data_IF_246408431875
#
_entry.id   IF_246408431875
#
_cell.length_a   1.000
_cell.length_b   1.000
_cell.length_c   1.000
_cell.angle_alpha   90.00
_cell.angle_beta   90.00
_cell.angle_gamma   90.00
#
_symmetry.space_group_name_H-M   'P 1'
#
loop_
_entity.id
_entity.type
_entity.pdbx_description
1 polymer ?
#
# COMPACT_ATOMS: atom_id res chain seq x y z
N UNK A 1 -44.27 -40.00 -29.44
CA UNK A 1 -44.22 -38.38 -30.66
C UNK A 1 -44.93 -37.60 -30.01
N UNK A 2 -46.44 -37.80 -29.33
CA UNK A 2 -47.26 -37.36 -29.23
C UNK A 2 -46.51 -36.38 -28.02
N UNK A 3 -45.82 -36.60 -27.31
CA UNK A 3 -45.30 -35.80 -26.09
C UNK A 3 -44.37 -34.56 -26.35
N UNK A 4 -43.39 -34.76 -27.48
CA UNK A 4 -42.66 -33.59 -28.43
C UNK A 4 -43.63 -32.54 -28.86
N UNK A 5 -44.76 -33.39 -29.33
CA UNK A 5 -45.85 -32.52 -30.12
C UNK A 5 -46.44 -31.10 -28.91
N UNK A 6 -46.71 -31.93 -27.59
CA UNK A 6 -47.52 -31.16 -26.84
C UNK A 6 -46.69 -30.22 -26.04
N UNK A 7 -45.18 -30.19 -25.68
CA UNK A 7 -44.65 -30.03 -25.54
C UNK A 7 -44.38 -28.51 -26.27
N UNK A 8 -44.14 -28.47 -27.61
CA UNK A 8 -43.79 -27.42 -28.19
C UNK A 8 -45.41 -26.89 -28.43
N UNK A 9 -46.52 -27.16 -28.62
CA UNK A 9 -47.97 -26.67 -28.19
C UNK A 9 -48.19 -26.14 -27.00
N UNK A 10 -47.61 -26.34 -25.86
CA UNK A 10 -47.60 -25.58 -24.30
C UNK A 10 -46.82 -24.21 -24.63
N UNK A 11 -45.48 -24.40 -25.33
CA UNK A 11 -44.36 -23.75 -25.25
C UNK A 11 -45.28 -22.18 -26.34
N UNK A 12 -45.46 -22.54 -27.47
CA UNK A 12 -46.52 -21.53 -27.71
C UNK A 12 -47.76 -21.17 -27.54
N UNK A 13 -48.38 -21.79 -26.70
CA UNK A 13 -49.16 -20.87 -25.57
C UNK A 13 -48.72 -20.16 -24.52
N UNK A 14 -48.09 -20.04 -23.77
CA UNK A 14 -46.90 -19.30 -23.35
C UNK A 14 -46.24 -18.19 -23.48
N UNK A 15 -46.36 -18.04 -25.00
CA UNK A 15 -44.89 -18.06 -25.43
C UNK A 15 -44.67 -16.46 -25.10
N UNK A 16 -45.72 -15.61 -24.93
CA UNK A 16 -45.67 -14.19 -24.46
C UNK A 16 -45.10 -14.47 -22.46
N UNK A 17 -45.67 -15.30 -22.14
CA UNK A 17 -45.35 -15.22 -20.52
C UNK A 17 -43.76 -15.61 -20.45
N UNK A 18 -43.03 -16.53 -21.32
CA UNK A 18 -41.90 -17.13 -21.62
C UNK A 18 -41.18 -15.83 -21.69
N UNK A 19 -41.52 -14.77 -23.10
CA UNK A 19 -40.59 -14.35 -23.34
C UNK A 19 -40.56 -12.72 -22.25
N UNK A 20 -41.63 -12.43 -21.64
CA UNK A 20 -41.93 -11.39 -20.48
C UNK A 20 -40.66 -12.03 -19.11
N UNK A 21 -40.99 -13.24 -18.80
CA UNK A 21 -40.28 -13.79 -18.05
C UNK A 21 -38.66 -13.45 -18.41
N UNK A 22 -38.23 -13.91 -19.45
CA UNK A 22 -36.84 -14.04 -19.75
C UNK A 22 -35.99 -12.17 -19.82
N UNK A 23 -37.10 -11.75 -20.65
CA UNK A 23 -36.64 -9.94 -20.50
C UNK A 23 -37.08 -9.35 -19.10
N UNK A 24 -37.66 -9.57 -18.08
CA UNK A 24 -37.18 -9.01 -16.70
C UNK A 24 -35.81 -9.73 -16.15
N UNK A 25 -35.78 -11.37 -16.02
CA UNK A 25 -34.72 -11.70 -15.67
C UNK A 25 -33.55 -11.30 -16.29
N UNK A 26 -33.09 -11.01 -17.49
CA UNK A 26 -32.23 -10.49 -18.18
C UNK A 26 -32.06 -8.86 -17.52
N UNK A 27 -33.28 -8.02 -17.70
CA UNK A 27 -33.00 -6.54 -17.03
C UNK A 27 -32.82 -6.43 -15.21
N UNK A 28 -32.87 -7.75 -14.88
CA UNK A 28 -32.44 -7.68 -13.32
C UNK A 28 -31.02 -8.11 -13.23
N UNK A 29 -30.54 -9.05 -14.11
CA UNK A 29 -29.36 -9.55 -14.18
C UNK A 29 -28.42 -8.59 -14.66
N UNK A 30 -28.73 -7.28 -15.44
CA UNK A 30 -27.81 -6.48 -15.63
C UNK A 30 -27.86 -5.15 -14.98
N UNK A 31 -29.55 -4.90 -14.14
CA UNK A 31 -29.22 -4.15 -13.48
C UNK A 31 -28.42 -4.60 -12.17
N UNK A 32 -28.52 -5.76 -11.53
CA UNK A 32 -26.98 -5.92 -10.29
C UNK A 32 -25.87 -6.06 -11.28
N UNK A 33 -25.56 -6.63 -12.25
CA UNK A 33 -24.42 -6.55 -12.45
C UNK A 33 -23.33 -4.64 -12.72
N UNK A 34 -24.38 -4.38 -13.38
CA UNK A 34 -23.89 -2.78 -13.63
C UNK A 34 -23.92 -2.19 -12.04
N UNK A 35 -24.07 -2.75 -11.13
CA UNK A 35 -24.12 -2.29 -9.42
C UNK A 35 -22.88 -2.74 -9.08
N UNK A 36 -22.41 -3.91 -9.57
CA UNK A 36 -21.29 -4.47 -8.77
C UNK A 36 -19.68 -4.23 -9.15
N UNK A 37 -19.24 -3.06 -8.67
CA UNK A 37 -18.00 -2.72 -8.62
C UNK A 37 -17.16 -3.50 -8.52
N UNK A 38 -16.23 -3.51 -10.28
CA UNK A 38 -15.12 -4.26 -10.18
C UNK A 38 -14.13 -4.26 -9.47
N UNK A 39 -13.94 -5.64 -8.77
CA UNK A 39 -12.25 -5.44 -8.47
C UNK A 39 -11.50 -5.64 -9.08
N UNK A 40 -10.33 -4.40 -8.69
CA UNK A 40 -8.94 -4.79 -9.06
C UNK A 40 -8.00 -5.52 -9.07
N UNK A 41 -7.23 -6.41 -9.06
CA UNK A 41 -5.96 -7.05 -8.40
C UNK A 41 -4.49 -6.91 -8.94
N UNK A 42 -4.08 -6.47 -8.05
CA UNK A 42 -2.63 -6.43 -8.16
C UNK A 42 -1.78 -7.18 -7.98
N UNK A 43 -0.82 -8.11 -8.40
CA UNK A 43 0.55 -9.12 -7.74
C UNK A 43 1.45 -8.41 -8.09
N UNK A 44 2.32 -8.01 -7.12
CA UNK A 44 3.95 -7.75 -7.17
C UNK A 44 4.92 -9.06 -6.51
N UNK A 45 5.86 -9.15 -7.12
CA UNK A 45 6.89 -9.60 -6.11
C UNK A 45 8.42 -9.03 -5.95
N UNK A 46 8.61 -9.14 -4.62
CA UNK A 46 10.22 -8.45 -4.40
C UNK A 46 10.69 -9.29 -3.87
N UNK A 47 12.38 -9.31 -4.40
CA UNK A 47 13.43 -10.06 -3.75
C UNK A 47 13.99 -9.34 -3.16
N UNK A 48 14.39 -9.79 -1.87
CA UNK A 48 14.97 -9.35 -0.43
C UNK A 48 16.23 -9.85 0.04
N UNK A 49 16.87 -10.58 -1.29
CA UNK A 49 18.46 -11.32 -0.89
C UNK A 49 18.81 -11.43 0.85
N UNK A 50 17.64 -11.43 1.59
CA UNK A 50 17.97 -11.99 3.21
C UNK A 50 18.42 -13.40 3.46
N UNK A 51 17.62 -14.66 2.32
CA UNK A 51 18.18 -15.99 2.85
C UNK A 51 19.73 -16.32 1.86
N UNK A 52 19.93 -15.41 0.58
CA UNK A 52 21.05 -15.21 0.02
C UNK A 52 22.50 -14.93 1.05
N UNK A 53 22.11 -13.64 1.49
CA UNK A 53 22.86 -12.91 1.73
C UNK A 53 23.58 -13.79 3.07
N UNK A 54 23.57 -14.57 3.65
CA UNK A 54 24.03 -15.20 4.72
C UNK A 54 24.36 -16.22 4.29
N UNK A 55 24.66 -16.94 3.26
CA UNK A 55 25.62 -17.67 2.26
C UNK A 55 26.69 -17.06 2.02
N UNK A 56 27.23 -15.46 2.24
CA UNK A 56 28.70 -14.75 1.83
C UNK A 56 29.49 -15.18 2.64
N UNK A 57 28.85 -15.37 4.02
CA UNK A 57 30.27 -15.25 4.82
C UNK A 57 30.42 -16.91 5.62
N UNK A 58 31.37 -17.48 4.74
CA UNK A 58 31.78 -18.84 5.12
C UNK A 58 31.12 -20.17 6.08
N UNK A 59 31.33 -21.67 6.20
CA UNK A 59 31.09 -22.75 6.40
C UNK A 59 30.44 -22.77 7.38
N UNK A 60 29.00 -21.65 7.67
CA UNK A 60 28.39 -21.76 8.68
C UNK A 60 27.02 -22.57 8.49
N UNK A 61 25.84 -23.58 8.13
CA UNK A 61 24.65 -23.60 7.94
C UNK A 61 24.05 -22.80 8.18
N UNK A 62 23.00 -22.21 6.73
CA UNK A 62 22.34 -21.38 6.97
C UNK A 62 21.35 -21.71 8.34
N UNK A 63 21.51 -20.69 9.46
CA UNK A 63 20.03 -20.51 10.26
C UNK A 63 18.55 -20.51 9.64
N UNK A 64 17.94 -21.33 9.49
CA UNK A 64 16.86 -21.37 8.70
C UNK A 64 15.39 -19.95 9.33
N UNK A 65 15.65 -20.41 11.22
CA UNK A 65 15.05 -19.66 11.87
C UNK A 65 15.62 -18.07 11.68
N UNK A 66 16.92 -17.91 12.10
CA UNK A 66 17.05 -16.14 11.81
C UNK A 66 16.73 -15.93 10.33
N UNK A 67 16.56 -16.78 9.80
CA UNK A 67 16.43 -16.01 7.91
C UNK A 67 14.91 -16.22 7.90
N UNK A 68 14.20 -17.17 8.55
CA UNK A 68 12.41 -16.76 8.74
C UNK A 68 12.15 -15.96 10.05
N UNK A 69 12.75 -15.26 10.84
CA UNK A 69 12.63 -14.27 11.57
C UNK A 69 12.74 -13.04 10.91
N UNK A 70 13.83 -13.22 10.12
CA UNK A 70 14.02 -11.36 9.18
C UNK A 70 12.85 -11.27 7.94
N UNK A 71 12.24 -12.98 7.43
CA UNK A 71 11.46 -12.32 6.77
C UNK A 71 10.05 -11.67 7.51
N UNK A 72 9.58 -12.30 8.22
CA UNK A 72 8.78 -12.03 9.18
C UNK A 72 9.14 -10.47 9.71
N UNK A 73 9.83 -10.03 10.05
CA UNK A 73 10.41 -8.85 10.69
C UNK A 73 9.82 -7.93 8.98
N UNK A 74 10.82 -8.18 7.78
CA UNK A 74 10.36 -7.59 6.36
C UNK A 74 8.79 -7.13 6.44
N UNK A 75 7.88 -8.24 6.35
CA UNK A 75 6.75 -8.56 6.66
C UNK A 75 6.10 -7.27 7.39
N UNK A 76 6.30 -7.70 8.74
CA UNK A 76 5.91 -6.14 9.33
C UNK A 76 6.52 -5.08 9.77
N UNK A 77 7.20 -4.62 9.04
CA UNK A 77 7.71 -3.23 8.64
C UNK A 77 7.04 -3.21 7.35
N UNK A 78 6.22 -3.97 6.26
CA UNK A 78 5.44 -3.80 5.17
C UNK A 78 3.87 -3.33 5.49
N UNK A 79 3.66 -4.10 6.72
CA UNK A 79 2.42 -4.01 7.23
C UNK A 79 2.20 -2.75 8.44
N UNK A 80 3.59 -2.67 8.83
CA UNK A 80 3.17 -1.45 9.67
C UNK A 80 1.93 -0.49 9.78
N UNK A 81 1.78 0.12 10.91
CA UNK A 81 0.92 1.49 10.27
C UNK A 81 1.65 2.40 10.54
N UNK A 82 3.16 2.73 10.15
CA UNK A 82 3.78 4.08 10.42
C UNK A 82 3.98 3.62 8.37
N UNK A 83 3.94 2.73 8.01
CA UNK A 83 4.12 2.48 6.51
C UNK A 83 3.52 2.66 6.27
N UNK A 84 1.96 2.28 6.49
CA UNK A 84 0.97 2.01 5.73
C UNK A 84 0.58 3.84 5.78
N UNK A 85 0.56 4.26 6.68
CA UNK A 85 0.48 5.86 7.10
C UNK A 85 1.02 6.67 5.65
N UNK A 86 1.99 6.42 5.81
CA UNK A 86 3.03 7.29 4.55
C UNK A 86 2.36 6.67 2.86
N UNK A 87 2.12 5.37 3.04
CA UNK A 87 1.59 4.78 1.89
C UNK A 87 -0.01 5.88 1.44
N UNK A 88 -0.01 5.89 2.66
CA UNK A 88 -1.72 6.81 2.52
C UNK A 88 -1.57 8.40 1.86
N UNK A 89 -0.38 9.11 2.16
CA UNK A 89 -0.28 10.37 2.30
C UNK A 89 0.36 10.33 0.93
N UNK A 90 1.18 9.46 0.59
CA UNK A 90 2.34 9.44 -0.66
C UNK A 90 1.17 8.95 -2.19
N UNK A 91 0.34 8.33 -2.18
CA UNK A 91 -1.24 8.41 -3.02
C UNK A 91 -2.06 9.16 -3.17
N UNK A 92 -2.18 9.84 -2.04
CA UNK A 92 -3.21 10.95 -2.15
C UNK A 92 -2.29 12.17 -2.63
N UNK A 93 -1.21 12.14 -2.53
CA UNK A 93 -0.33 13.05 -3.00
C UNK A 93 -0.18 13.19 -4.55
N UNK A 94 0.33 11.84 -4.82
CA UNK A 94 0.69 11.61 -5.93
C UNK A 94 -0.51 11.81 -7.11
N UNK A 95 -1.46 11.22 -6.78
CA UNK A 95 -3.09 11.30 -7.25
C UNK A 95 -3.38 13.08 -7.91
N UNK A 96 -2.89 14.03 -6.75
CA UNK A 96 -3.47 14.93 -7.16
C UNK A 96 -2.26 15.77 -7.58
N UNK A 97 -1.62 15.62 -7.63
CA UNK A 97 0.02 15.99 -8.44
C UNK A 97 -0.26 15.59 -9.97
N UNK A 98 -0.11 14.40 -10.29
CA UNK A 98 -0.37 14.03 -11.46
C UNK A 98 -1.35 13.30 -12.22
N UNK A 99 -2.69 13.09 -11.14
CA UNK A 99 -3.85 12.94 -11.95
C UNK A 99 -4.27 13.99 -13.04
N UNK A 100 -4.98 13.53 -13.97
CA UNK A 100 -5.88 14.58 -14.97
C UNK A 100 -7.16 14.34 -14.65
N UNK A 101 -8.04 15.12 -14.86
CA UNK A 101 -9.75 14.74 -14.58
C UNK A 101 -10.30 14.40 -15.90
N UNK A 102 -9.65 14.16 -17.15
CA UNK A 102 -10.36 14.13 -18.41
C UNK A 102 -9.83 13.03 -19.35
N UNK A 103 -8.45 12.29 -18.72
CA UNK A 103 -7.38 11.35 -19.28
C UNK A 103 -6.99 10.65 -18.04
N UNK A 104 -6.42 9.48 -18.32
CA UNK A 104 -5.89 8.37 -17.65
C UNK A 104 -4.21 8.90 -17.91
N UNK A 105 -3.59 9.34 -16.77
CA UNK A 105 -2.03 10.13 -16.49
C UNK A 105 -1.23 8.83 -15.71
N UNK A 106 -0.12 8.58 -15.97
CA UNK A 106 0.64 7.71 -14.90
C UNK A 106 0.25 6.36 -14.46
N UNK A 107 -1.02 5.76 -14.63
CA UNK A 107 -1.53 5.07 -14.10
C UNK A 107 -2.83 5.40 -13.15
N UNK A 108 -2.76 6.75 -13.09
CA UNK A 108 -4.05 7.40 -12.47
C UNK A 108 -5.28 7.61 -13.35
N UNK A 109 -6.33 6.97 -13.20
CA UNK A 109 -7.35 6.92 -13.76
C UNK A 109 -8.26 8.51 -13.47
N UNK A 110 -8.76 8.77 -14.48
CA UNK A 110 -9.30 10.06 -14.39
C UNK A 110 -10.54 9.92 -13.39
N UNK A 111 -11.54 8.59 -13.35
CA UNK A 111 -11.99 8.30 -11.94
C UNK A 111 -11.54 8.74 -10.62
N UNK A 112 -10.44 8.10 -10.23
CA UNK A 112 -9.96 7.98 -8.67
C UNK A 112 -9.19 9.32 -8.57
N UNK A 113 -8.57 10.13 -9.82
CA UNK A 113 -8.60 11.91 -9.48
C UNK A 113 -10.27 12.83 -8.92
N UNK A 114 -10.79 12.54 -9.88
CA UNK A 114 -12.24 13.44 -9.68
C UNK A 114 -12.70 12.79 -8.67
N UNK A 115 -12.52 11.42 -7.93
CA UNK A 115 -12.88 11.02 -6.66
C UNK A 115 -12.35 11.76 -5.69
N UNK A 116 -11.02 11.58 -5.52
CA UNK A 116 -10.19 12.29 -4.19
C UNK A 116 -10.08 13.96 -4.93
N UNK A 117 -10.01 14.79 -5.57
CA UNK A 117 -10.38 15.87 -5.75
C UNK A 117 -11.77 16.65 -5.29
N UNK A 118 -12.57 15.96 -5.88
CA UNK A 118 -14.08 16.65 -5.13
C UNK A 118 -14.32 15.86 -3.59
N UNK A 119 -13.63 14.72 -3.40
CA UNK A 119 -14.00 14.75 -1.94
C UNK A 119 -12.92 15.51 -1.00
N UNK A 120 -12.05 15.80 -1.34
CA UNK A 120 -11.20 17.09 -1.02
C UNK A 120 -12.00 18.27 -1.27
N UNK A 121 -12.29 18.99 -2.39
CA UNK A 121 -12.93 19.84 -2.83
C UNK A 121 -14.05 20.12 -1.73
N UNK A 122 -14.70 19.39 -1.12
CA UNK A 122 -16.06 19.38 -0.66
C UNK A 122 -15.91 19.17 1.18
N UNK A 123 -14.46 19.03 1.77
CA UNK A 123 -13.83 19.03 3.02
C UNK A 123 -13.72 20.36 3.88
N UNK A 124 -14.20 20.25 4.47
CA UNK A 124 -13.89 21.78 5.51
C UNK A 124 -13.30 22.29 5.17
N UNK A 125 -11.86 21.95 4.97
CA UNK A 125 -10.29 22.33 4.95
C UNK A 125 -9.91 22.30 3.67
N UNK A 126 -10.19 21.83 2.55
CA UNK A 126 -10.31 21.43 1.35
C UNK A 126 -9.51 22.79 0.89
N UNK A 127 -9.46 24.02 0.42
CA UNK A 127 -8.69 24.87 0.20
C UNK A 127 -7.45 24.69 0.75
N UNK A 128 -7.55 25.11 1.79
CA UNK A 128 -6.13 24.79 2.96
C UNK A 128 -5.41 24.08 2.32
N UNK A 129 -5.94 22.39 2.61
CA UNK A 129 -4.76 20.99 1.86
C UNK A 129 -4.49 21.23 0.70
N UNK A 130 -5.06 21.96 -0.01
CA UNK A 130 -4.85 22.20 -1.21
C UNK A 130 -3.56 23.08 -1.56
N UNK A 131 -3.55 24.06 -1.11
CA UNK A 131 -1.94 24.98 -0.73
C UNK A 131 -0.83 24.17 -0.25
N UNK A 132 -0.98 22.98 0.53
CA UNK A 132 -0.12 22.37 0.53
C UNK A 132 0.63 21.54 -0.02
N UNK A 133 -0.51 21.44 -1.25
CA UNK A 133 0.44 20.43 -2.56
C UNK A 133 1.44 21.36 -3.11
N UNK A 134 2.79 21.14 -3.28
CA UNK A 134 3.74 20.97 -4.34
C UNK A 134 3.68 20.57 -5.33
N UNK A 135 3.31 20.86 -6.55
CA UNK A 135 3.00 20.02 -7.89
C UNK A 135 4.70 19.53 -8.31
N UNK A 136 5.87 20.32 -7.86
CA UNK A 136 6.68 19.97 -8.51
C UNK A 136 8.30 18.87 -7.40
N UNK A 137 7.14 18.65 -6.34
CA UNK A 137 7.75 17.45 -5.70
C UNK A 137 6.28 16.68 -4.56
N UNK A 138 6.58 15.53 -5.27
CA UNK A 138 5.59 14.43 -3.91
C UNK A 138 6.01 14.37 -2.69
N UNK A 139 7.20 14.44 -2.43
CA UNK A 139 8.23 14.35 -1.26
C UNK A 139 8.08 15.65 -0.48
N UNK A 140 7.96 16.50 -0.64
CA UNK A 140 7.69 18.21 0.29
C UNK A 140 6.20 18.34 0.02
N UNK A 141 5.21 17.65 -0.94
CA UNK A 141 3.54 17.42 -0.57
C UNK A 141 4.02 16.65 1.01
N UNK A 142 4.27 15.23 0.55
CA UNK A 142 3.85 14.55 1.43
C UNK A 142 4.67 14.58 3.22
N UNK A 143 5.64 15.78 3.13
CA UNK A 143 6.07 16.47 4.47
C UNK A 143 5.23 16.98 5.16
N UNK A 144 4.58 18.18 4.17
CA UNK A 144 3.79 19.65 4.34
C UNK A 144 2.62 18.91 4.74
N UNK A 145 1.53 17.49 4.35
CA UNK A 145 0.29 16.54 4.89
C UNK A 145 1.04 15.78 6.37
N UNK A 146 2.00 15.44 6.40
CA UNK A 146 2.33 14.68 7.49
C UNK A 146 2.39 16.28 8.81
N UNK A 147 3.09 17.05 8.27
CA UNK A 147 2.94 17.94 9.15
C UNK A 147 2.11 18.71 9.83
N UNK A 148 0.67 18.52 8.79
CA UNK A 148 -0.58 19.05 9.03
C UNK A 148 -1.44 18.32 9.47
N UNK A 149 -1.25 16.79 8.97
CA UNK A 149 -1.51 15.53 10.10
C UNK A 149 -1.67 15.64 11.77
N UNK A 150 -2.73 16.30 12.29
CA UNK A 150 -3.05 16.47 13.90
C UNK A 150 -4.14 15.27 14.16
N UNK A 151 -4.51 14.97 15.20
CA UNK A 151 -5.67 13.87 16.03
C UNK A 151 -6.18 14.78 16.27
N UNK A 152 -7.05 15.33 15.62
CA UNK A 152 -8.12 16.38 15.83
C UNK A 152 -9.34 15.49 14.83
N UNK A 153 -10.73 15.69 15.21
CA UNK A 153 -11.83 15.29 14.59
C UNK A 153 -12.20 16.04 13.05
N UNK A 154 -11.74 17.11 13.03
CA UNK A 154 -11.98 18.30 11.77
C UNK A 154 -10.78 17.90 10.79
N UNK A 155 -9.88 17.38 11.46
CA UNK A 155 -8.51 17.32 10.50
C UNK A 155 -8.43 16.39 8.99
N UNK A 156 -8.78 16.77 7.96
CA UNK A 156 -9.32 15.78 7.02
C UNK A 156 -8.34 14.39 6.68
N UNK A 157 -6.81 15.46 6.97
CA UNK A 157 -6.11 14.24 6.65
C UNK A 157 -5.47 13.11 7.68
N UNK A 158 -5.71 13.66 8.73
CA UNK A 158 -5.78 12.57 9.93
C UNK A 158 -7.31 11.58 9.91
N UNK A 159 -8.44 12.27 9.23
CA UNK A 159 -9.41 11.29 9.22
C UNK A 159 -9.56 10.87 8.04
N UNK A 160 -8.83 10.87 7.17
CA UNK A 160 -8.29 10.32 5.44
C UNK A 160 -7.61 8.54 5.70
N UNK A 161 -6.92 8.90 6.97
CA UNK A 161 -6.03 7.36 7.21
C UNK A 161 -7.12 7.10 8.27
N UNK A 162 -7.53 7.48 9.20
CA UNK A 162 -8.28 6.81 10.83
C UNK A 162 -9.34 6.77 10.96
N UNK A 163 -10.44 7.55 9.79
CA UNK A 163 -11.44 7.01 9.58
C UNK A 163 -11.98 6.06 8.49
N UNK A 164 -12.97 5.47 8.41
CA UNK A 164 -13.80 4.48 7.10
C UNK A 164 -13.98 5.82 5.74
N UNK A 165 -12.47 5.18 4.50
CA UNK A 165 -12.30 5.68 3.49
C UNK A 165 -11.98 4.58 3.03
N UNK A 166 -12.73 4.21 1.58
CA UNK A 166 -12.40 3.37 0.66
C UNK A 166 -10.80 2.78 -0.04
N UNK A 167 -10.24 4.16 -0.07
CA UNK A 167 -8.61 3.73 -0.93
C UNK A 167 -7.97 4.26 0.11
N UNK A 168 -7.87 5.02 1.39
CA UNK A 168 -7.01 5.50 2.21
C UNK A 168 -6.75 5.55 3.57
N UNK A 169 -7.99 4.58 4.16
CA UNK A 169 -8.15 4.63 5.54
C UNK A 169 -7.31 3.48 5.71
N UNK A 170 -6.45 3.49 6.65
CA UNK A 170 -5.67 2.12 7.63
C UNK A 170 -6.71 0.43 7.60
N UNK A 171 -8.04 0.96 7.66
CA UNK A 171 -8.79 -0.29 7.27
C UNK A 171 -8.74 -1.16 5.78
N UNK A 172 -8.74 -0.10 4.68
CA UNK A 172 -8.45 -0.22 3.49
C UNK A 172 -7.21 -0.72 3.20
N UNK A 173 -5.88 -0.29 3.83
CA UNK A 173 -4.29 -0.42 3.09
C UNK A 173 -3.89 -1.77 4.07
N UNK A 174 -4.92 -2.00 5.13
CA UNK A 174 -4.24 -3.26 5.48
C UNK A 174 -4.91 -4.49 4.88
N UNK A 175 -5.71 -4.79 3.96
CA UNK A 175 -6.16 -5.56 3.26
C UNK A 175 -5.12 -6.21 2.31
N UNK A 176 -3.99 -5.47 2.12
CA UNK A 176 -2.76 -5.19 1.10
C UNK A 176 -2.39 -6.51 1.99
N UNK A 177 -2.04 -7.78 1.35
CA UNK A 177 -1.52 -9.21 1.54
C UNK A 177 0.16 -9.09 1.59
N UNK A 178 0.82 -9.49 1.98
CA UNK A 178 2.23 -10.04 1.85
C UNK A 178 2.50 -11.21 2.31
N UNK A 179 3.00 -12.41 1.35
CA UNK A 179 3.40 -13.18 2.24
C UNK A 179 5.05 -13.76 1.37
N UNK A 180 5.71 -14.43 2.43
CA UNK A 180 6.76 -15.46 1.80
C UNK A 180 6.63 -16.11 0.71
N UNK A 181 7.04 -16.19 -0.54
CA UNK A 181 6.74 -17.55 -1.31
C UNK A 181 7.50 -18.64 -0.86
N UNK A 182 6.79 -19.60 -0.29
CA UNK A 182 7.40 -20.80 0.25
C UNK A 182 9.00 -20.59 1.26
N UNK A 183 10.16 -21.01 1.02
CA UNK A 183 11.40 -20.83 1.49
C UNK A 183 12.43 -19.88 0.95
N UNK A 184 11.55 -19.07 -0.10
CA UNK A 184 12.77 -18.01 -0.84
C UNK A 184 12.80 -17.39 -0.53
N UNK A 185 13.65 -15.91 -1.05
CA UNK A 185 13.69 -14.60 -0.45
C UNK A 185 13.02 -13.99 -0.86
N UNK A 186 11.84 -14.26 -2.27
CA UNK A 186 10.52 -13.43 -2.44
C UNK A 186 9.52 -13.50 -1.92
N UNK A 187 9.27 -12.17 -1.70
CA UNK A 187 7.52 -11.85 -0.74
C UNK A 187 6.60 -11.55 -2.60
N UNK A 188 5.84 -12.33 -2.30
CA UNK A 188 4.40 -11.88 -2.83
C UNK A 188 3.19 -11.06 -2.35
N UNK A 189 3.64 -9.49 -2.93
CA UNK A 189 2.27 -8.77 -2.52
C UNK A 189 1.13 -8.68 -2.97
N UNK A 190 0.02 -8.63 -2.45
CA UNK A 190 -1.15 -8.31 -3.38
C UNK A 190 -2.32 -7.58 -2.60
N UNK A 191 -2.92 -6.53 -3.47
CA UNK A 191 -4.00 -5.79 -3.20
C UNK A 191 -4.93 -5.84 -4.23
N UNK A 192 -6.18 -5.47 -3.42
CA UNK A 192 -7.56 -5.39 -4.55
C UNK A 192 -8.10 -4.21 -3.79
N UNK A 193 -8.52 -3.65 -5.17
CA UNK A 193 -9.38 -2.70 -4.97
C UNK A 193 -10.62 -2.09 -6.39
N UNK A 194 -11.39 -0.86 -6.05
CA UNK A 194 -12.37 -1.14 -6.80
C UNK A 194 -11.80 -0.02 -8.15
N UNK A 195 -10.69 0.12 -7.90
CA UNK A 195 -10.18 1.46 -8.79
C UNK A 195 -8.60 0.61 -9.54
N UNK A 196 -8.38 0.71 -10.58
CA UNK A 196 -7.09 0.04 -11.00
C UNK A 196 -6.01 1.15 -10.71
N UNK A 197 -6.00 2.28 -11.21
CA UNK A 197 -4.92 3.30 -10.62
C UNK A 197 -4.65 3.34 -9.13
N UNK A 198 -5.43 3.26 -8.10
CA UNK A 198 -5.38 3.04 -6.97
C UNK A 198 -4.92 1.88 -6.54
N UNK A 199 -5.40 0.57 -7.26
CA UNK A 199 -4.23 -0.56 -6.70
C UNK A 199 -3.10 -0.91 -7.53
N UNK A 200 -2.53 -0.49 -8.06
CA UNK A 200 -1.10 -0.04 -9.05
C UNK A 200 -0.24 1.22 -8.20
N UNK A 201 -0.74 2.00 -8.07
CA UNK A 201 -0.43 3.19 -7.36
C UNK A 201 -0.13 2.38 -5.66
N UNK A 202 -1.14 1.77 -4.73
CA UNK A 202 -0.32 1.28 -3.89
C UNK A 202 0.15 0.43 -3.28
N UNK A 203 0.54 -0.39 -4.66
CA UNK A 203 1.33 -1.62 -4.31
C UNK A 203 3.13 -0.85 -4.85
N UNK A 204 2.99 0.10 -5.98
CA UNK A 204 3.95 0.70 -6.20
C UNK A 204 4.73 1.12 -5.16
N UNK A 205 3.91 2.31 -4.31
CA UNK A 205 4.38 3.21 -3.60
C UNK A 205 4.95 2.29 -2.26
N UNK A 206 4.07 0.96 -2.15
CA UNK A 206 4.37 0.33 -0.86
C UNK A 206 5.69 -0.20 -1.28
N UNK A 207 5.95 -0.32 -2.23
CA UNK A 207 7.66 -1.07 -2.20
C UNK A 207 8.46 -0.29 -2.18
N UNK A 208 8.20 0.96 -2.56
CA UNK A 208 9.34 2.42 -2.35
C UNK A 208 8.88 2.54 -1.34
N UNK A 209 8.26 3.14 -0.24
CA UNK A 209 8.37 2.96 0.81
C UNK A 209 8.97 1.56 2.16
N UNK A 210 8.93 1.04 1.30
CA UNK A 210 9.25 -0.20 2.31
C UNK A 210 11.08 -0.54 2.14
N UNK A 211 11.42 0.06 0.72
CA UNK A 211 12.92 0.04 0.27
C UNK A 211 13.72 1.38 1.70
N UNK A 212 12.67 2.43 1.46
CA UNK A 212 13.72 3.61 2.50
C UNK A 212 13.40 3.12 4.09
N UNK A 213 12.19 2.60 4.21
CA UNK A 213 12.07 2.78 5.56
C UNK A 213 13.14 1.21 6.00
N UNK A 214 13.61 0.26 5.08
CA UNK A 214 14.30 -0.78 5.30
C UNK A 214 15.54 -0.03 5.67
N UNK A 215 15.73 0.87 4.72
CA UNK A 215 16.90 1.58 4.42
C UNK A 215 17.54 2.35 5.33
N UNK A 216 16.37 3.22 6.01
CA UNK A 216 16.12 3.31 7.31
C UNK A 216 17.27 3.46 8.91
N UNK A 217 16.01 2.00 8.68
CA UNK A 217 16.37 0.32 9.84
C UNK A 217 17.54 0.08 9.68
N UNK A 218 17.91 -0.26 8.74
CA UNK A 218 19.76 -1.00 9.06
C UNK A 218 20.85 0.12 9.05
N UNK A 219 20.47 1.27 8.28
CA UNK A 219 21.76 2.33 8.13
C UNK A 219 21.61 3.00 10.02
N UNK A 220 20.54 3.60 10.00
CA UNK A 220 19.92 3.55 11.71
C UNK A 220 21.15 3.19 13.06
N UNK A 221 20.56 1.99 12.72
CA UNK A 221 21.66 0.36 13.17
C UNK A 221 22.68 0.74 13.37
N UNK A 222 23.06 0.74 12.16
CA UNK A 222 24.95 0.63 11.78
C UNK A 222 25.30 1.86 12.43
N UNK A 223 24.90 3.30 12.27
CA UNK A 223 25.06 4.30 12.68
C UNK A 223 25.32 4.60 14.17
N UNK A 224 24.11 4.21 15.07
CA UNK A 224 24.30 3.64 16.39
C UNK A 224 25.32 2.78 16.90
N UNK A 225 25.81 1.57 15.99
CA UNK A 225 27.18 0.90 16.75
C UNK A 225 28.19 1.50 16.18
N UNK A 226 28.33 2.35 14.91
CA UNK A 226 29.59 2.89 14.80
C UNK A 226 30.03 4.30 15.96
N UNK A 227 28.56 4.41 16.35
CA UNK A 227 28.71 6.36 17.24
C UNK A 227 29.20 5.37 18.61
N UNK A 228 28.28 4.53 19.17
CA UNK A 228 29.09 3.61 20.26
C UNK A 228 30.31 3.02 20.14
N UNK A 229 31.07 2.80 19.24
CA UNK A 229 32.34 2.14 19.04
C UNK A 229 33.61 3.39 19.25
N UNK A 230 32.80 4.57 18.64
CA UNK A 230 33.61 5.65 18.75
C UNK A 230 33.80 5.91 19.99
N UNK A 231 32.61 6.52 20.84
CA UNK A 231 32.52 6.68 22.05
C UNK A 231 33.34 5.69 23.02
N UNK A 232 33.31 4.20 22.90
CA UNK A 232 34.02 3.65 23.32
C UNK A 232 35.35 3.32 23.23
N UNK A 233 36.18 4.34 22.18
CA UNK A 233 37.49 4.14 21.28
C UNK A 233 37.97 5.29 22.51
N UNK A 234 37.31 6.47 22.06
CA UNK A 234 37.70 7.67 22.93
C UNK A 234 37.87 7.65 24.54
N UNK A 235 36.77 6.59 24.97
CA UNK A 235 37.03 6.52 26.68
C UNK A 235 38.21 5.60 26.89
N UNK A 236 38.57 4.99 26.19
CA UNK A 236 39.93 3.77 26.56
C UNK A 236 40.85 4.62 26.09
N UNK A 237 41.23 5.68 25.01
CA UNK A 237 41.95 6.15 24.85
C UNK A 237 42.53 7.42 26.00
N UNK A 238 41.47 7.94 26.57
CA UNK A 238 41.51 8.97 27.70
C UNK A 238 42.03 8.06 29.03
N UNK A 239 41.88 6.93 28.67
CA UNK A 239 42.26 5.84 30.35
C UNK A 239 44.03 5.56 29.80
N UNK A 240 43.92 5.50 28.73
CA UNK A 240 45.43 5.24 28.16
C UNK A 240 46.03 6.41 28.47
N UNK A 241 45.99 7.40 27.90
CA UNK A 241 46.74 8.89 28.31
C UNK A 241 46.72 9.04 29.87
N UNK A 242 45.57 8.61 30.77
CA UNK A 242 46.16 8.96 32.09
C UNK A 242 46.64 8.02 32.60
N UNK A 243 47.26 6.87 32.81
CA UNK A 243 47.97 5.74 32.78
C UNK A 243 49.04 5.95 32.36
N UNK A 244 49.54 6.70 31.36
CA UNK A 244 50.78 7.44 30.79
C UNK A 244 51.50 8.51 32.02
N UNK A 245 50.32 9.85 32.28
CA UNK A 245 50.45 10.53 33.05
C UNK A 245 50.75 10.05 34.65
N UNK A 246 50.39 9.04 35.04
CA UNK A 246 50.19 8.15 35.95
C UNK A 246 51.84 7.42 36.08
N UNK A 247 52.83 7.21 35.28
CA UNK A 247 53.92 6.29 34.91
C UNK A 247 55.09 7.84 34.78
N UNK A 248 54.85 8.44 34.64
CA UNK A 248 56.38 9.75 34.56
C UNK A 248 56.12 10.43 35.81
#
# INVERSE_FOLDING_TARGET
>A
MNYIISIIRALFRHRWLILLGTTFFTLLVIYYTRHMQGGYDVKATLYTGVASGYNLESDKRTDWATVQNSMDNLISIMQAESTLKRVCLRLFARILIQGNPDKENNGITASSYNYTYNHLKNSPNGAEILKLIDKSSEDKTVANLEKYMRPHRDNYIYGLFYYNHPFYSYNALKNIKVQRRLTSDLLDISYSSGDPGIVYNTVSILMDEFVEEYRRIRYGETDKVIKYFEEELKRIGKKLNLEEEDLT
#
